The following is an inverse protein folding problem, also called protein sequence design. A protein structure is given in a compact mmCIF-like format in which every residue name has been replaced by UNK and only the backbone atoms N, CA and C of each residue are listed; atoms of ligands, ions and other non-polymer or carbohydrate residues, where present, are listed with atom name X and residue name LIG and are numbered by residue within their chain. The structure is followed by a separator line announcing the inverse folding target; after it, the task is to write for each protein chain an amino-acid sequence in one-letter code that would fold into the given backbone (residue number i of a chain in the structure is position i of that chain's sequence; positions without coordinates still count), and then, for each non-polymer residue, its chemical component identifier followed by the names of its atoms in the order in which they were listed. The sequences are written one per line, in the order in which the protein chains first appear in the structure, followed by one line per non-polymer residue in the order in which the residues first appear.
data_IF_201153029422
#
_entry.id   IF_201153029422
#
_cell.length_a   1.000
_cell.length_b   1.000
_cell.length_c   1.000
_cell.angle_alpha   90.00
_cell.angle_beta   90.00
_cell.angle_gamma   90.00
#
_symmetry.space_group_name_H-M   'P 1'
#
loop_
_entity.id
_entity.type
_entity.pdbx_description
1 polymer ?
#
# COMPACT_ATOMS: atom_id res chain seq x y z
N UNK A 1 -5.21 5.54 10.63
CA UNK A 1 -4.59 4.50 9.84
C UNK A 1 -4.72 4.09 8.66
N UNK A 2 -4.05 3.48 8.16
CA UNK A 2 -4.75 2.73 6.74
C UNK A 2 -5.71 2.07 6.76
N UNK A 3 -6.31 1.17 8.11
CA UNK A 3 -7.25 1.54 8.73
C UNK A 3 -8.05 1.93 8.50
N UNK A 4 -8.65 3.54 9.15
CA UNK A 4 -9.78 4.50 8.82
C UNK A 4 -9.72 4.39 7.28
N UNK A 5 -9.09 4.75 6.40
CA UNK A 5 -8.76 4.81 5.05
C UNK A 5 -9.71 3.79 4.36
N UNK A 6 -9.07 2.93 4.54
CA UNK A 6 -10.01 1.58 3.98
C UNK A 6 -11.21 1.40 4.47
N UNK A 7 -12.00 2.26 5.54
CA UNK A 7 -13.22 1.59 5.80
C UNK A 7 -13.86 3.08 5.31
N UNK A 8 -13.32 4.11 4.40
CA UNK A 8 -14.11 4.93 3.66
C UNK A 8 -14.50 4.68 2.32
N UNK A 9 -13.64 3.96 1.98
CA UNK A 9 -13.34 3.35 0.34
C UNK A 9 -13.97 2.04 0.06
N UNK A 10 -15.55 1.99 -1.10
CA UNK A 10 -15.70 0.87 -1.38
C UNK A 10 -15.14 -0.45 -1.37
N UNK A 11 -14.71 -1.76 -1.11
CA UNK A 11 -14.40 -2.82 -1.56
C UNK A 11 -14.56 -3.13 -2.21
N UNK A 12 -14.36 -4.33 -3.27
CA UNK A 12 -14.50 -4.74 -4.65
C UNK A 12 -15.28 -6.24 -4.03
N UNK A 13 -15.48 -6.90 -4.72
CA UNK A 13 -16.20 -8.42 -4.38
C UNK A 13 -15.18 -9.60 -3.62
N UNK A 14 -14.17 -9.32 -3.55
CA UNK A 14 -12.80 -9.93 -2.85
C UNK A 14 -12.38 -9.21 -1.74
N UNK A 15 -13.01 -8.32 -1.35
CA UNK A 15 -12.61 -7.70 0.18
C UNK A 15 -11.60 -6.76 -0.04
N UNK A 16 -11.10 -6.19 -2.06
CA UNK A 16 -9.91 -5.85 -1.44
C UNK A 16 -10.77 -3.88 -1.78
N UNK A 17 -9.86 -3.19 -1.77
CA UNK A 17 -9.61 -1.66 -1.40
C UNK A 17 -8.95 -1.17 -2.36
N UNK A 18 -9.01 -0.58 -3.34
CA UNK A 18 -8.11 -0.01 -4.45
C UNK A 18 -8.18 1.61 -5.04
N UNK A 19 -7.18 2.04 -4.68
CA UNK A 19 -7.08 3.72 -5.13
C UNK A 19 -5.87 3.54 -5.98
N UNK A 20 -6.34 4.09 -7.11
CA UNK A 20 -4.91 3.71 -8.50
C UNK A 20 -5.22 2.75 -9.50
N UNK A 21 -4.36 2.44 -10.06
CA UNK A 21 -4.66 1.40 -11.48
C UNK A 21 -3.81 0.10 -10.43
N UNK A 22 -4.88 -0.68 -10.57
CA UNK A 22 -4.52 -2.39 -10.11
C UNK A 22 -5.19 -3.66 -10.92
N UNK A 23 -4.09 -4.53 -11.00
CA UNK A 23 -5.03 -6.01 -11.55
C UNK A 23 -4.41 -7.03 -10.78
N UNK A 24 -5.21 -7.96 -10.27
CA UNK A 24 -5.26 -8.51 -9.32
C UNK A 24 -5.62 -10.35 -10.02
N UNK A 25 -5.11 -10.87 -9.98
CA UNK A 25 -5.33 -12.92 -10.08
C UNK A 25 -5.31 -12.72 -8.90
N UNK A 26 -6.19 -13.55 -7.64
CA UNK A 26 -6.57 -14.38 -6.68
C UNK A 26 -6.17 -13.28 -5.61
N UNK A 27 -6.31 -12.42 -5.45
CA UNK A 27 -6.11 -11.39 -4.36
C UNK A 27 -7.54 -10.99 -4.12
N UNK A 28 -7.17 -10.52 -2.52
CA UNK A 28 -8.40 -10.91 -1.23
C UNK A 28 -7.96 -9.97 -0.07
N UNK A 29 -9.44 -9.19 0.30
CA UNK A 29 -8.67 -8.44 1.51
C UNK A 29 -7.40 -7.87 1.65
N UNK A 30 -7.58 -6.96 0.39
CA UNK A 30 -5.78 -6.16 0.54
C UNK A 30 -6.34 -4.63 -0.11
N UNK A 31 -5.81 -3.76 0.76
CA UNK A 31 -5.73 -2.74 0.31
C UNK A 31 -4.50 -2.06 -0.90
N UNK A 32 -4.78 -1.53 -1.40
CA UNK A 32 -3.95 -1.08 -2.85
C UNK A 32 -4.46 0.58 -3.24
N UNK A 33 -3.02 1.27 -2.67
CA UNK A 33 -2.92 2.67 -2.56
C UNK A 33 -2.10 3.64 -3.73
N UNK A 34 -2.37 3.38 -4.67
CA UNK A 34 -1.36 3.97 -5.65
C UNK A 34 -1.38 5.81 -5.74
N UNK A 35 -0.90 6.70 -5.64
CA UNK A 35 -1.00 7.83 -5.40
C UNK A 35 -0.48 8.71 -7.12
N UNK A 36 0.77 7.48 -7.84
CA UNK A 36 0.90 8.36 -8.73
C UNK A 36 0.05 7.78 -10.05
N UNK A 37 -0.40 8.30 -10.98
CA UNK A 37 -1.62 8.23 -12.08
C UNK A 37 -1.28 7.09 -12.64
N UNK A 38 -0.30 6.89 -12.99
CA UNK A 38 0.40 6.32 -14.45
C UNK A 38 1.16 4.81 -13.96
N UNK A 39 1.13 4.12 -12.96
CA UNK A 39 2.09 2.75 -12.23
C UNK A 39 0.71 1.92 -12.33
N UNK A 40 1.19 0.90 -13.11
CA UNK A 40 0.14 -0.34 -12.19
C UNK A 40 0.92 -1.18 -11.33
N UNK A 41 -0.26 -1.99 -10.46
CA UNK A 41 -0.11 -2.68 -9.11
C UNK A 41 -0.51 -3.86 -9.71
N UNK A 42 0.11 -4.75 -10.21
CA UNK A 42 -0.29 -6.50 -10.22
C UNK A 42 0.02 -7.03 -9.21
N UNK A 43 -0.87 -7.84 -8.60
CA UNK A 43 -1.25 -9.27 -7.84
C UNK A 43 -1.00 -10.48 -8.42
N UNK A 44 -0.84 -11.57 -7.32
CA UNK A 44 -1.54 -12.72 -7.63
C UNK A 44 -1.39 -13.54 -6.43
N UNK A 45 -2.27 -14.19 -5.71
CA UNK A 45 -2.64 -15.02 -4.74
C UNK A 45 -2.19 -13.92 -3.29
N UNK A 46 -2.35 -12.64 -3.49
CA UNK A 46 -2.26 -11.99 -2.07
C UNK A 46 -3.56 -12.07 -1.06
N UNK A 47 -3.07 -12.07 0.06
CA UNK A 47 -4.56 -12.17 1.03
C UNK A 47 -3.83 -11.14 2.18
N UNK A 48 -5.10 -10.12 2.79
CA UNK A 48 -4.84 -9.28 3.94
C UNK A 48 -3.36 -8.72 3.66
N UNK A 49 -3.02 -8.29 2.85
CA UNK A 49 -2.23 -7.31 2.42
C UNK A 49 -2.26 -4.98 2.50
N UNK A 50 -1.30 -4.53 2.50
CA UNK A 50 -1.42 -3.21 2.54
C UNK A 50 0.05 -2.97 1.19
N UNK A 51 -0.80 -2.35 0.27
CA UNK A 51 0.31 -1.78 -0.78
C UNK A 51 0.30 -0.46 -0.73
N UNK A 52 0.80 0.26 -0.66
CA UNK A 52 0.82 1.71 -1.40
C UNK A 52 2.19 2.43 -1.48
N UNK A 53 1.94 2.79 -2.82
CA UNK A 53 2.70 3.47 -4.02
C UNK A 53 2.74 5.15 -3.72
N UNK A 54 4.20 5.40 -3.56
CA UNK A 54 4.20 6.79 -3.79
C UNK A 54 4.76 7.22 -4.72
N UNK A 55 5.72 8.43 -4.97
CA UNK A 55 6.48 8.90 -6.38
C UNK A 55 7.76 8.39 -6.60
N UNK A 56 8.46 7.99 -4.82
CA UNK A 56 9.90 7.76 -4.47
C UNK A 56 9.65 6.05 -3.61
N UNK A 57 9.07 5.47 -3.73
CA UNK A 57 8.87 4.34 -2.60
C UNK A 57 7.52 3.82 -3.08
N UNK A 58 7.46 2.15 -2.65
CA UNK A 58 6.02 1.50 -2.45
C UNK A 58 6.77 0.86 -1.14
N UNK A 59 5.73 0.74 -0.45
CA UNK A 59 5.47 -0.10 0.93
C UNK A 59 4.40 -0.87 0.60
N UNK A 60 4.99 -2.30 1.28
CA UNK A 60 4.20 -3.39 1.28
C UNK A 60 4.30 -4.23 3.07
N UNK A 61 3.17 -4.53 3.11
CA UNK A 61 3.15 -4.75 4.81
C UNK A 61 1.80 -5.88 4.80
N UNK A 62 1.63 -6.98 5.30
CA UNK A 62 0.65 -7.31 5.89
C UNK A 62 -0.31 -6.26 6.75
N UNK A 63 -1.28 -6.40 6.68
CA UNK A 63 -2.59 -5.39 7.14
C UNK A 63 -2.36 -5.24 8.87
N UNK A 64 -1.95 -6.87 9.11
CA UNK A 64 -2.08 -6.98 10.92
C UNK A 64 -0.61 -5.92 11.85
N UNK A 65 0.44 -5.41 10.58
CA UNK A 65 1.71 -4.69 11.17
C UNK A 65 1.33 -3.48 10.22
N UNK A 66 0.08 -2.97 10.00
CA UNK A 66 0.05 -1.25 9.63
C UNK A 66 0.24 -0.30 10.41
N UNK A 67 0.35 -0.72 11.63
CA UNK A 67 1.20 0.05 12.76
C UNK A 67 2.62 0.52 12.15
N UNK A 68 3.13 -0.69 12.04
CA UNK A 68 4.29 -0.56 11.76
C UNK A 68 4.94 0.60 11.04
N UNK A 69 4.69 0.40 10.23
CA UNK A 69 4.53 1.46 8.55
C UNK A 69 4.61 2.79 9.20
N UNK A 70 4.71 3.45 10.19
CA UNK A 70 5.33 4.40 10.74
C UNK A 70 6.93 4.52 10.95
N UNK A 71 7.20 3.45 11.35
CA UNK A 71 8.41 3.30 11.54
C UNK A 71 9.15 3.17 10.35
N UNK A 72 8.75 2.21 9.43
CA UNK A 72 9.63 2.47 8.44
C UNK A 72 9.50 3.72 7.53
N UNK A 73 8.49 4.65 7.51
CA UNK A 73 8.50 6.01 6.71
C UNK A 73 9.60 6.70 7.81
N UNK A 74 10.14 6.29 8.52
CA UNK A 74 11.09 7.26 9.61
C UNK A 74 12.07 6.62 8.90
N UNK A 75 12.14 5.60 8.62
CA UNK A 75 13.51 4.97 8.55
C UNK A 75 13.95 5.57 6.97
N UNK A 76 12.53 5.68 5.95
CA UNK A 76 13.11 6.39 4.71
C UNK A 76 13.18 7.80 5.18
N UNK A 77 12.71 8.82 5.53
CA UNK A 77 13.06 9.94 5.70
C UNK A 77 14.90 10.31 6.08
N UNK A 78 14.97 9.12 7.48
CA UNK A 78 16.63 9.33 7.58
C UNK A 78 17.42 8.56 6.41
N UNK A 79 16.78 7.92 5.73
CA UNK A 79 18.18 7.49 4.72
C UNK A 79 17.88 8.18 3.40
N UNK A 80 17.07 9.34 3.41
CA UNK A 80 17.04 10.03 2.04
C UNK A 80 17.38 11.52 2.98
N UNK A 81 17.69 11.75 3.94
CA UNK A 81 18.71 12.80 4.57
C UNK A 81 20.26 12.49 4.35
N UNK A 82 20.50 11.22 4.52
CA UNK A 82 21.66 10.89 4.46
C UNK A 82 22.31 11.07 3.12
N UNK A 83 21.35 10.67 1.94
CA UNK A 83 21.83 11.05 0.50
C UNK A 83 22.19 12.74 -0.02
N UNK A 84 21.57 13.61 1.21
CA UNK A 84 22.24 15.11 0.82
C UNK A 84 23.31 15.11 1.93
N UNK A 85 23.66 14.79 2.58
CA UNK A 85 25.30 15.13 3.19
C UNK A 85 26.29 14.84 2.33
#
# INVERSE_FOLDING_TARGET
SWASLSALLPADEDGNIIVGHHLGLDTRDTLVFSLASERLIATIGLEGMIIVETDDAVLICPKEREQEVREIVRLLEAKQEQNYL
#
